data_IF_723329030521
#
_entry.id   IF_723329030521
#
_cell.length_a   1.000
_cell.length_b   1.000
_cell.length_c   1.000
_cell.angle_alpha   90.00
_cell.angle_beta   90.00
_cell.angle_gamma   90.00
#
_symmetry.space_group_name_H-M   'P 1'
#
loop_
_entity.id
_entity.type
_entity.pdbx_description
1 polymer ?
#
# COMPACT_ATOMS: atom_id res chain seq x y z
N UNK A 1 -5.83 14.33 -7.27
CA UNK A 1 -6.72 14.06 -5.64
C UNK A 1 -5.13 14.48 -4.59
N UNK A 2 -5.50 15.25 -3.57
CA UNK A 2 -4.58 15.49 -2.39
C UNK A 2 -4.83 14.83 -1.38
N UNK A 3 -4.04 13.80 -0.72
CA UNK A 3 -4.26 12.87 0.21
C UNK A 3 -5.10 12.84 1.38
N UNK A 4 -4.87 14.27 1.96
CA UNK A 4 -5.14 15.14 3.45
C UNK A 4 -6.46 15.59 2.97
N UNK A 5 -7.49 15.48 2.22
CA UNK A 5 -8.26 15.58 1.63
C UNK A 5 -9.42 14.78 2.00
N UNK A 6 -8.92 13.60 1.96
CA UNK A 6 -9.57 12.03 1.79
C UNK A 6 -9.59 11.59 2.89
N UNK A 7 -8.97 11.78 4.23
CA UNK A 7 -8.30 11.12 5.24
C UNK A 7 -7.37 10.28 5.64
N UNK A 8 -6.16 10.95 4.86
CA UNK A 8 -4.91 10.67 4.56
C UNK A 8 -4.13 9.46 3.52
N UNK A 9 -5.44 9.27 2.82
CA UNK A 9 -5.21 8.40 1.45
C UNK A 9 -5.90 8.63 0.66
N UNK A 10 -5.19 8.32 -0.64
CA UNK A 10 -5.58 9.14 -2.00
C UNK A 10 -5.51 7.96 -2.49
N UNK A 11 -6.97 6.86 -3.08
CA UNK A 11 -6.81 5.70 -4.26
C UNK A 11 -6.35 6.29 -5.74
N UNK A 12 -4.89 6.47 -5.93
CA UNK A 12 -4.39 6.89 -7.38
C UNK A 12 -3.68 5.51 -7.55
N UNK A 13 -3.25 5.88 -8.90
CA UNK A 13 -1.68 5.06 -9.51
C UNK A 13 -0.82 6.19 -9.19
N UNK A 14 0.52 5.58 -8.52
CA UNK A 14 1.65 6.06 -8.77
C UNK A 14 2.54 5.57 -8.82
N UNK A 15 2.28 4.46 -9.44
CA UNK A 15 3.62 3.66 -10.92
C UNK A 15 3.56 3.87 -11.79
N UNK A 16 4.55 3.98 -12.69
CA UNK A 16 4.26 4.62 -14.24
C UNK A 16 3.85 3.27 -14.78
N UNK A 17 3.45 3.17 -15.55
CA UNK A 17 2.43 1.50 -16.34
C UNK A 17 3.22 0.56 -16.41
N UNK A 18 4.79 0.98 -16.37
CA UNK A 18 5.04 -0.44 -16.61
C UNK A 18 6.27 -1.27 -15.57
N UNK A 19 5.43 -0.14 -14.51
CA UNK A 19 6.05 -0.91 -13.06
C UNK A 19 5.01 -1.23 -11.93
N UNK A 20 3.43 -1.06 -12.63
CA UNK A 20 1.71 -1.01 -12.34
C UNK A 20 1.82 -2.33 -12.19
N UNK A 21 1.42 -2.82 -10.85
CA UNK A 21 0.82 -4.01 -10.64
C UNK A 21 2.35 -4.79 -9.59
N UNK A 22 3.23 -4.11 -10.19
CA UNK A 22 4.87 -4.53 -8.89
C UNK A 22 4.74 -4.35 -7.86
N UNK A 23 4.80 -5.48 -7.10
CA UNK A 23 5.31 -5.18 -5.42
C UNK A 23 6.92 -4.94 -5.25
N UNK A 24 6.98 -3.89 -5.02
CA UNK A 24 8.75 -3.99 -4.18
C UNK A 24 9.27 -4.54 -2.73
N UNK A 25 8.16 -4.57 -1.82
CA UNK A 25 8.27 -4.54 -0.54
C UNK A 25 7.49 -5.51 -0.11
N UNK A 26 7.45 -6.67 0.24
CA UNK A 26 6.87 -7.61 1.44
C UNK A 26 7.21 -7.29 3.27
N UNK A 27 6.71 -6.88 4.09
CA UNK A 27 7.02 -6.85 5.50
C UNK A 27 6.80 -7.94 5.56
N UNK A 28 7.33 -8.26 6.38
CA UNK A 28 7.93 -9.34 7.48
C UNK A 28 7.13 -9.29 9.10
N UNK A 29 6.64 -10.60 8.38
CA UNK A 29 4.93 -10.55 9.76
C UNK A 29 5.47 -11.48 10.81
N UNK A 30 6.63 -11.51 11.23
CA UNK A 30 6.76 -11.70 12.17
C UNK A 30 7.70 -11.25 13.11
N UNK A 31 7.53 -9.57 12.13
CA UNK A 31 8.29 -8.59 13.28
C UNK A 31 6.70 -7.87 13.95
N UNK A 32 6.66 -7.40 15.15
CA UNK A 32 5.23 -6.98 15.46
C UNK A 32 5.39 -5.77 14.92
N UNK A 33 6.33 -4.84 14.40
CA UNK A 33 6.13 -3.44 13.67
C UNK A 33 5.57 -3.70 12.06
N UNK A 34 6.20 -4.52 11.76
CA UNK A 34 5.98 -4.48 10.24
C UNK A 34 4.71 -5.43 9.69
N UNK A 35 4.59 -6.02 11.13
CA UNK A 35 2.66 -6.82 11.25
C UNK A 35 1.85 -5.85 10.93
N UNK A 36 2.09 -4.69 11.36
CA UNK A 36 0.94 -3.65 11.46
C UNK A 36 1.29 -2.77 10.27
N UNK A 37 1.90 -2.45 10.11
CA UNK A 37 2.34 -1.99 8.42
C UNK A 37 2.13 -3.04 7.00
N UNK A 38 1.96 -4.54 7.15
CA UNK A 38 0.98 -5.26 6.84
C UNK A 38 -0.19 -5.30 6.62
N UNK A 39 -0.63 -4.81 8.19
CA UNK A 39 -2.38 -5.01 8.26
C UNK A 39 -3.04 -3.49 7.42
N UNK A 40 -1.96 -2.76 7.77
CA UNK A 40 -2.17 -1.22 6.90
C UNK A 40 -2.05 -1.06 5.69
N UNK A 41 -1.03 -1.88 5.40
CA UNK A 41 -1.06 -1.72 3.33
C UNK A 41 -2.25 -2.38 3.22
N UNK A 42 -2.47 -3.62 3.38
CA UNK A 42 -3.63 -4.55 3.00
C UNK A 42 -5.25 -3.57 2.95
N UNK A 43 -5.55 -2.70 4.31
CA UNK A 43 -6.46 -1.99 3.92
C UNK A 43 -6.71 -1.08 3.31
N UNK A 44 -5.29 -0.36 3.32
CA UNK A 44 -5.52 0.75 2.02
C UNK A 44 -5.49 0.36 0.67
N UNK A 45 -5.00 -0.95 0.12
CA UNK A 45 -4.69 -1.52 -1.19
C UNK A 45 -5.35 -2.33 -1.45
N UNK A 46 -5.75 -3.75 -0.08
CA UNK A 46 -6.81 -4.26 -0.48
C UNK A 46 -6.00 -5.49 -1.77
N UNK A 47 -7.01 -5.87 -2.42
CA UNK A 47 -5.78 -6.82 -3.62
C UNK A 47 -5.13 -6.49 -4.86
N UNK A 48 -4.78 -4.85 -4.78
CA UNK A 48 -4.19 -4.46 -6.04
C UNK A 48 -3.13 -4.46 -6.10
N UNK A 49 -1.96 -5.23 -5.20
CA UNK A 49 -0.60 -5.33 -5.41
C UNK A 49 0.00 -6.57 -4.22
N UNK A 50 -1.18 -7.78 -5.04
CA UNK A 50 -1.21 -9.15 -4.04
C UNK A 50 -0.02 -10.09 -4.58
#
# INVERSE_FOLDING_TARGET
KYAHDYGGFAELEFMPETLKGKKFYEPNTRNAAEAKIAACIRDLWKDKYK
#
